data_IF_050186540611
#
_entry.id   IF_050186540611
#
_cell.length_a   1.000
_cell.length_b   1.000
_cell.length_c   1.000
_cell.angle_alpha   90.00
_cell.angle_beta   90.00
_cell.angle_gamma   90.00
#
_symmetry.space_group_name_H-M   'P 1'
#
loop_
_entity.id
_entity.type
_entity.pdbx_description
1 polymer ?
#
# COMPACT_ATOMS: atom_id res chain seq x y z
N UNK A 1 16.79 13.23 7.01
CA UNK A 1 15.87 12.91 5.70
C UNK A 1 15.26 11.82 5.85
N UNK A 2 14.10 11.75 5.32
CA UNK A 2 13.83 9.91 5.45
C UNK A 2 13.73 9.56 4.44
N UNK A 3 14.17 8.31 4.03
CA UNK A 3 14.29 7.57 2.87
C UNK A 3 12.90 7.61 2.30
N UNK A 4 12.64 8.62 1.34
CA UNK A 4 11.45 8.05 0.51
C UNK A 4 11.16 7.21 -1.09
N UNK A 5 10.92 6.48 -0.82
CA UNK A 5 10.27 5.70 -2.28
C UNK A 5 9.50 6.26 -2.63
N UNK A 6 10.05 7.20 -4.21
CA UNK A 6 8.27 7.49 -4.70
C UNK A 6 8.11 6.68 -6.20
N UNK A 7 6.85 6.25 -6.21
CA UNK A 7 6.61 5.38 -7.41
C UNK A 7 5.45 6.78 -8.19
N UNK A 8 4.97 6.31 -9.41
CA UNK A 8 4.98 7.07 -10.87
C UNK A 8 3.70 6.02 -11.37
N UNK A 9 2.61 6.42 -11.42
CA UNK A 9 1.49 5.62 -11.78
C UNK A 9 0.57 4.08 -11.48
N UNK A 10 2.10 3.27 -11.41
CA UNK A 10 1.65 2.23 -10.69
C UNK A 10 2.31 1.67 -9.35
N UNK A 11 1.68 1.50 -8.44
CA UNK A 11 1.83 1.11 -7.82
C UNK A 11 2.72 -0.40 -6.92
N UNK A 12 3.35 -0.04 -5.91
CA UNK A 12 4.41 -1.59 -6.23
C UNK A 12 3.69 -2.73 -6.05
N UNK A 13 4.13 -3.65 -6.36
CA UNK A 13 3.32 -4.98 -6.83
C UNK A 13 3.38 -5.82 -5.56
N UNK A 14 1.72 -6.34 -5.49
CA UNK A 14 1.37 -6.90 -4.09
C UNK A 14 2.10 -7.86 -3.85
N UNK A 15 2.03 -9.30 -5.01
CA UNK A 15 2.01 -10.71 -4.79
C UNK A 15 3.62 -10.63 -4.17
N UNK A 16 4.52 -10.59 -5.03
CA UNK A 16 5.75 -10.90 -4.27
C UNK A 16 5.70 -10.22 -2.39
N UNK A 17 4.87 -9.25 -2.36
CA UNK A 17 5.53 -8.83 -1.34
C UNK A 17 4.61 -9.57 0.04
N UNK A 18 3.22 -10.32 -0.49
CA UNK A 18 2.44 -11.49 0.20
C UNK A 18 3.71 -12.92 -0.11
N UNK A 19 4.28 -12.65 -0.75
CA UNK A 19 5.20 -13.78 -0.55
C UNK A 19 6.57 -13.40 0.12
N UNK A 20 6.90 -11.89 0.53
CA UNK A 20 8.13 -12.15 1.60
C UNK A 20 7.74 -12.26 2.87
N UNK A 21 6.18 -12.06 3.83
CA UNK A 21 5.25 -12.48 4.74
C UNK A 21 5.20 -13.59 4.81
N UNK A 22 5.46 -14.94 3.99
CA UNK A 22 5.77 -15.91 4.64
C UNK A 22 7.32 -16.29 4.99
N UNK A 23 8.57 -15.62 4.56
CA UNK A 23 9.57 -15.73 4.86
C UNK A 23 9.76 -15.55 6.69
N UNK A 24 10.29 -16.13 7.21
CA UNK A 24 10.54 -16.05 8.56
C UNK A 24 11.29 -14.85 8.70
N UNK A 25 10.68 -14.17 9.85
CA UNK A 25 11.05 -12.03 10.12
C UNK A 25 12.28 -12.71 11.09
N UNK A 26 13.71 -11.94 10.74
CA UNK A 26 14.30 -12.53 12.14
C UNK A 26 14.36 -11.57 12.89
N UNK A 27 13.98 -11.89 13.93
CA UNK A 27 13.59 -11.38 15.34
C UNK A 27 14.81 -10.47 15.75
N UNK A 28 14.30 -9.26 16.56
CA UNK A 28 15.18 -8.84 16.52
C UNK A 28 15.39 -8.48 17.92
N UNK A 29 16.57 -9.24 18.42
CA UNK A 29 16.58 -9.89 19.74
C UNK A 29 17.27 -8.46 20.57
N UNK A 30 16.70 -7.78 21.38
CA UNK A 30 17.29 -7.25 22.81
C UNK A 30 17.43 -5.97 22.06
N UNK A 31 16.66 -4.83 21.04
CA UNK A 31 16.77 -3.91 20.69
C UNK A 31 15.52 -2.78 21.25
N UNK A 32 15.74 -1.45 21.82
CA UNK A 32 15.05 -0.96 22.35
C UNK A 32 14.11 -0.35 20.76
N UNK A 33 12.54 -0.39 20.77
CA UNK A 33 11.86 -0.58 19.58
C UNK A 33 11.98 0.58 18.83
N UNK A 34 12.44 1.13 18.20
CA UNK A 34 13.00 2.35 17.26
C UNK A 34 12.20 1.97 15.92
N UNK A 35 11.14 2.85 15.78
CA UNK A 35 10.65 3.36 14.47
C UNK A 35 11.36 3.38 13.37
N UNK A 36 11.47 2.90 12.56
CA UNK A 36 12.53 3.60 11.34
C UNK A 36 11.91 4.57 10.38
N UNK A 37 12.89 5.95 9.73
CA UNK A 37 12.79 6.96 9.64
C UNK A 37 12.12 6.50 7.89
N UNK A 38 10.92 6.06 7.16
CA UNK A 38 10.79 5.54 5.96
C UNK A 38 9.59 5.96 5.72
N UNK A 39 9.61 6.72 4.41
CA UNK A 39 8.25 7.55 3.84
C UNK A 39 7.78 6.99 2.24
N UNK A 40 6.87 6.37 1.78
CA UNK A 40 6.49 6.37 0.67
C UNK A 40 5.28 6.91 0.13
N UNK A 41 5.57 7.40 -1.21
CA UNK A 41 4.47 8.27 -1.94
C UNK A 41 4.05 7.82 -3.33
N UNK A 42 3.08 7.54 -3.57
CA UNK A 42 2.59 7.49 -4.98
C UNK A 42 1.90 8.82 -6.07
N UNK A 43 2.28 8.54 -6.76
CA UNK A 43 2.16 10.25 -7.49
C UNK A 43 1.49 9.60 -8.71
N UNK A 44 0.37 10.62 -9.60
CA UNK A 44 -0.54 10.25 -10.65
C UNK A 44 -1.30 8.77 -10.34
N UNK A 45 -1.72 8.40 -9.22
CA UNK A 45 -2.71 7.78 -9.52
C UNK A 45 -4.45 7.40 -10.05
N UNK A 46 -4.54 6.91 -10.84
CA UNK A 46 -5.45 7.00 -11.14
C UNK A 46 -7.05 6.20 -10.89
N UNK A 47 -7.73 6.71 -10.92
CA UNK A 47 -9.07 5.90 -10.44
C UNK A 47 -10.67 6.01 -11.58
N UNK A 48 -10.15 5.90 -12.83
CA UNK A 48 -10.48 5.97 -14.03
C UNK A 48 -10.06 4.66 -14.53
N UNK A 49 -10.08 3.97 -14.41
CA UNK A 49 -10.15 2.28 -14.57
C UNK A 49 -11.13 1.12 -14.19
N UNK A 50 -11.05 -0.24 -14.54
CA UNK A 50 -12.11 -1.01 -14.02
C UNK A 50 -12.12 -1.26 -12.73
N UNK A 51 -11.07 -1.08 -11.57
CA UNK A 51 -10.68 -1.53 -10.33
C UNK A 51 -11.60 -0.66 -9.49
N UNK A 52 -12.45 0.69 -9.87
CA UNK A 52 -13.12 1.00 -8.57
C UNK A 52 -14.38 0.55 -9.14
N UNK A 53 -15.26 -0.02 -10.37
CA UNK A 53 -16.23 -0.49 -10.85
C UNK A 53 -16.64 -1.74 -10.09
N UNK A 54 -15.39 -2.17 -9.75
CA UNK A 54 -14.83 -4.15 -9.39
C UNK A 54 -15.11 -3.87 -7.51
N UNK A 55 -14.34 -2.64 -7.29
CA UNK A 55 -14.52 -2.84 -6.24
C UNK A 55 -15.91 -2.30 -5.06
N UNK A 56 -16.62 -1.28 -6.54
CA UNK A 56 -17.87 -0.81 -5.66
C UNK A 56 -18.98 -2.00 -6.15
N UNK A 57 -19.03 -3.21 -7.03
CA UNK A 57 -19.73 -4.34 -7.20
C UNK A 57 -19.46 -5.52 -5.81
N UNK A 58 -18.45 -5.56 -5.60
CA UNK A 58 -17.73 -6.46 -4.44
C UNK A 58 -18.43 -5.86 -2.98
N UNK A 59 -18.21 -4.24 -2.81
CA UNK A 59 -18.54 -3.82 -1.71
C UNK A 59 -19.87 -3.39 -1.46
N UNK A 60 -20.92 -3.52 -2.36
CA UNK A 60 -21.96 -2.75 -2.52
C UNK A 60 -22.55 -1.38 -2.87
N UNK A 61 -21.11 -0.96 -3.45
CA UNK A 61 -21.37 0.66 -3.51
C UNK A 61 -22.24 1.04 -4.91
N UNK A 62 -22.95 1.96 -4.87
CA UNK A 62 -23.74 2.61 -5.79
C UNK A 62 -22.66 3.24 -6.89
N UNK A 63 -22.91 2.43 -7.90
CA UNK A 63 -21.73 3.47 -9.32
C UNK A 63 -22.25 4.79 -9.14
N UNK A 64 -21.43 5.82 -9.34
CA UNK A 64 -21.99 7.41 -9.83
C UNK A 64 -20.42 8.12 -9.86
N UNK A 65 -21.07 9.71 -10.06
CA UNK A 65 -19.42 10.51 -9.76
C UNK A 65 -19.11 11.00 -8.75
N UNK A 66 -19.39 9.62 -7.64
CA UNK A 66 -18.88 9.83 -6.04
C UNK A 66 -18.26 8.82 -6.26
N UNK A 67 -16.80 8.99 -4.87
CA UNK A 67 -15.60 7.79 -5.03
C UNK A 67 -16.03 7.54 -3.54
N UNK A 68 -16.05 5.85 -3.33
CA UNK A 68 -16.34 5.57 -1.90
C UNK A 68 -15.22 6.33 -0.67
N UNK A 69 -15.65 6.50 0.60
CA UNK A 69 -14.83 6.95 1.24
C UNK A 69 -13.66 6.05 1.58
N UNK A 70 -13.97 4.95 1.42
CA UNK A 70 -12.96 3.60 1.90
C UNK A 70 -12.03 3.61 0.63
N UNK A 71 -12.04 3.59 -0.65
CA UNK A 71 -11.65 3.51 -2.11
C UNK A 71 -9.91 4.52 -2.04
N UNK A 72 -9.61 5.43 -1.25
CA UNK A 72 -8.69 5.92 -1.09
C UNK A 72 -7.54 5.09 -0.49
N UNK A 73 -7.97 4.00 1.06
CA UNK A 73 -7.18 2.92 1.14
C UNK A 73 -6.99 1.93 1.12
N UNK A 74 -7.62 1.52 0.16
CA UNK A 74 -7.61 0.21 -1.21
C UNK A 74 -6.30 1.01 -1.94
N UNK A 75 -6.35 2.47 -2.58
CA UNK A 75 -5.09 2.92 -3.36
C UNK A 75 -3.98 3.03 -2.79
N UNK A 76 -4.21 3.18 -1.33
CA UNK A 76 -2.97 3.64 -0.58
C UNK A 76 -2.25 2.57 -0.18
N UNK A 77 -2.84 0.81 0.13
CA UNK A 77 -2.48 -0.05 0.59
C UNK A 77 -1.46 -0.48 0.04
N UNK A 78 -0.68 -0.72 -1.16
CA UNK A 78 0.45 -1.32 -1.35
C UNK A 78 1.31 -0.74 -0.51
N UNK A 79 1.45 0.71 -0.46
CA UNK A 79 2.43 1.52 -0.23
C UNK A 79 2.60 1.20 1.82
N UNK A 80 1.56 0.81 2.38
CA UNK A 80 1.66 0.05 3.38
C UNK A 80 1.78 -0.67 3.27
N UNK A 81 2.27 -2.15 2.89
CA UNK A 81 2.70 -2.98 2.70
C UNK A 81 4.13 -2.69 2.32
N UNK A 82 4.40 -2.02 1.48
CA UNK A 82 6.03 -0.99 1.34
C UNK A 82 6.56 -1.24 2.69
N UNK A 83 5.99 -0.14 3.78
CA UNK A 83 6.66 0.17 4.61
C UNK A 83 7.23 -0.69 5.43
N UNK A 84 5.82 -1.65 5.64
CA UNK A 84 5.97 -2.53 6.37
C UNK A 84 6.81 -4.21 6.26
N UNK A 85 7.26 -4.16 4.40
CA UNK A 85 8.28 -5.08 4.28
C UNK A 85 9.89 -4.35 3.85
N UNK A 86 9.72 -2.82 4.02
CA UNK A 86 11.41 -2.49 3.53
C UNK A 86 11.56 -2.60 5.07
N UNK A 87 13.46 -2.89 4.70
CA UNK A 87 14.46 -2.85 5.62
C UNK A 87 14.75 -2.03 5.99
N UNK A 88 14.53 -1.64 7.42
CA UNK A 88 15.08 -0.31 8.34
C UNK A 88 16.77 -0.21 7.58
#
# INVERSE_FOLDING_TARGET
MPETLVYHTTPPALLPMYGRTLLPKQKQTGGDVSIPELSASLLGVSTAGKNLKRYQQVCGFAAGSHLPVTWPHVLAFPLHLKLLTEKA
#
